data_IF_622341019386
#
_entry.id   IF_622341019386
#
_cell.length_a   1.000
_cell.length_b   1.000
_cell.length_c   1.000
_cell.angle_alpha   90.00
_cell.angle_beta   90.00
_cell.angle_gamma   90.00
#
_symmetry.space_group_name_H-M   'P 1'
#
loop_
_entity.id
_entity.type
_entity.pdbx_description
1 polymer ?
#
# COMPACT_ATOMS: atom_id res chain seq x y z
N UNK A 1 -68.67 35.67 34.42
CA UNK A 1 -66.99 36.16 34.90
C UNK A 1 -66.00 34.87 34.58
N UNK A 2 -65.27 35.00 33.84
CA UNK A 2 -64.50 36.66 33.59
C UNK A 2 -63.45 35.63 32.41
N UNK A 3 -63.80 36.11 30.87
CA UNK A 3 -63.38 37.35 30.12
C UNK A 3 -62.07 36.74 29.29
N UNK A 4 -62.06 36.87 28.42
CA UNK A 4 -61.35 37.01 27.00
C UNK A 4 -59.66 36.69 26.74
N UNK A 5 -59.49 36.12 25.36
CA UNK A 5 -58.01 35.94 25.36
C UNK A 5 -57.13 36.95 24.49
N UNK A 6 -56.11 37.09 23.67
CA UNK A 6 -55.18 35.78 23.01
C UNK A 6 -53.68 36.19 22.96
N UNK A 7 -53.12 35.37 22.08
CA UNK A 7 -51.93 36.01 21.52
C UNK A 7 -51.40 34.54 20.54
N UNK A 8 -51.04 34.76 19.48
CA UNK A 8 -50.27 33.82 18.28
C UNK A 8 -49.26 34.65 18.37
N UNK A 9 -47.80 33.96 18.45
CA UNK A 9 -46.43 34.12 17.94
C UNK A 9 -45.90 33.49 17.21
N UNK A 10 -45.67 33.63 15.81
CA UNK A 10 -44.55 32.55 14.48
C UNK A 10 -43.11 33.29 15.00
N UNK A 11 -42.31 31.91 14.74
CA UNK A 11 -40.66 32.10 15.17
C UNK A 11 -40.15 31.44 14.85
N UNK A 12 -39.09 32.08 13.44
CA UNK A 12 -39.05 30.88 12.29
C UNK A 12 -37.54 30.31 12.72
N UNK A 13 -37.54 28.80 11.98
CA UNK A 13 -36.10 27.77 11.73
C UNK A 13 -35.02 28.59 11.85
N UNK A 14 -34.51 27.90 12.12
CA UNK A 14 -33.03 27.63 11.82
C UNK A 14 -31.75 26.39 12.24
N UNK A 15 -31.85 25.89 11.05
CA UNK A 15 -31.16 24.62 11.24
C UNK A 15 -29.55 24.40 12.12
N UNK A 16 -30.02 23.14 12.92
CA UNK A 16 -28.99 22.29 12.95
C UNK A 16 -27.55 22.32 12.09
N UNK A 17 -26.92 22.55 12.16
CA UNK A 17 -25.61 22.62 11.73
C UNK A 17 -24.78 21.34 12.47
N UNK A 18 -24.80 20.05 12.45
CA UNK A 18 -24.11 19.03 12.61
C UNK A 18 -22.42 19.47 12.15
N UNK A 19 -21.97 19.52 13.45
CA UNK A 19 -20.54 19.41 13.19
C UNK A 19 -20.00 18.71 12.78
N UNK A 20 -19.54 18.02 11.77
CA UNK A 20 -18.61 17.30 11.20
C UNK A 20 -16.76 17.56 11.85
N UNK A 21 -16.97 16.82 12.95
CA UNK A 21 -15.27 16.95 13.31
C UNK A 21 -14.88 15.84 12.87
N UNK A 22 -13.92 15.92 11.67
CA UNK A 22 -12.59 14.84 11.25
C UNK A 22 -11.70 14.89 11.89
N UNK A 23 -11.50 13.68 12.29
CA UNK A 23 -9.98 13.76 13.33
C UNK A 23 -9.03 13.97 12.27
N UNK A 24 -8.19 15.10 12.58
CA UNK A 24 -7.25 15.96 11.64
C UNK A 24 -5.79 14.81 12.36
N UNK A 25 -5.02 14.54 11.46
CA UNK A 25 -3.90 13.33 11.29
C UNK A 25 -2.93 14.08 12.16
N UNK A 26 -1.68 13.40 12.99
CA UNK A 26 -0.84 14.33 13.81
C UNK A 26 0.23 14.49 12.28
N UNK A 27 0.36 16.29 12.87
CA UNK A 27 1.40 16.60 11.93
C UNK A 27 2.76 16.67 12.50
N UNK A 28 3.60 15.96 12.15
CA UNK A 28 4.86 15.22 12.92
C UNK A 28 5.63 16.93 12.53
N UNK A 29 5.96 18.12 13.54
CA UNK A 29 6.85 19.10 13.67
C UNK A 29 8.18 18.56 14.01
N UNK A 30 9.41 18.66 13.05
CA UNK A 30 10.65 18.77 13.39
C UNK A 30 10.64 20.02 12.81
N UNK A 31 11.75 20.72 14.31
CA UNK A 31 12.32 21.93 13.70
C UNK A 31 13.59 22.24 13.70
N UNK A 32 13.85 22.85 12.12
CA UNK A 32 15.26 22.93 11.76
C UNK A 32 15.05 24.80 11.24
N UNK A 33 15.51 25.39 12.22
CA UNK A 33 16.25 27.12 11.79
C UNK A 33 15.11 27.39 11.22
N UNK A 34 14.17 27.73 12.31
CA UNK A 34 13.64 29.54 12.12
C UNK A 34 12.59 29.78 10.54
N UNK A 35 12.49 29.10 9.64
CA UNK A 35 11.20 29.41 8.77
C UNK A 35 10.45 28.19 8.65
N UNK A 36 8.94 28.13 8.68
CA UNK A 36 8.28 27.42 8.90
C UNK A 36 7.77 26.93 6.91
N UNK A 37 8.90 26.22 6.48
CA UNK A 37 8.27 26.49 4.96
C UNK A 37 7.81 25.06 5.03
N UNK A 38 6.16 25.46 4.90
CA UNK A 38 5.57 24.86 4.50
C UNK A 38 5.67 24.00 3.31
N UNK A 39 6.28 22.92 2.99
CA UNK A 39 6.14 21.81 2.40
C UNK A 39 4.80 21.25 1.95
N UNK A 40 4.14 21.67 1.07
CA UNK A 40 2.88 21.42 0.80
C UNK A 40 3.68 19.75 0.22
N UNK A 41 3.22 18.87 0.48
CA UNK A 41 3.33 17.27 -0.50
C UNK A 41 2.22 17.97 -1.68
N UNK A 42 3.41 18.83 -2.66
CA UNK A 42 3.04 18.21 -4.06
C UNK A 42 2.76 16.95 -4.54
N UNK A 43 1.66 16.85 -5.27
CA UNK A 43 0.79 15.10 -4.96
C UNK A 43 1.76 15.06 -6.45
N UNK A 44 2.73 14.00 -6.33
CA UNK A 44 3.30 13.59 -7.80
C UNK A 44 2.59 13.58 -8.85
N UNK A 45 2.68 14.05 -10.05
CA UNK A 45 1.65 13.87 -11.83
C UNK A 45 0.77 12.78 -11.41
N UNK A 46 1.58 11.50 -11.20
CA UNK A 46 0.69 10.46 -11.17
C UNK A 46 -0.03 10.11 -10.13
N UNK A 47 0.21 10.88 -9.26
CA UNK A 47 -0.83 10.87 -7.88
C UNK A 47 -1.66 11.36 -8.11
N UNK A 48 -1.62 12.63 -8.18
CA UNK A 48 -3.05 13.46 -9.11
C UNK A 48 -3.84 12.71 -10.51
N UNK A 49 -3.28 12.24 -11.43
CA UNK A 49 -4.42 11.30 -12.11
C UNK A 49 -4.92 9.91 -11.46
N UNK A 50 -3.76 9.61 -10.41
CA UNK A 50 -4.99 8.64 -10.22
C UNK A 50 -6.01 9.42 -9.33
N UNK A 51 -5.83 9.70 -8.57
CA UNK A 51 -7.41 10.44 -7.93
C UNK A 51 -8.27 11.09 -8.66
N UNK A 52 -7.51 12.01 -10.07
CA UNK A 52 -9.19 12.25 -10.49
C UNK A 52 -9.96 11.24 -11.34
N UNK A 53 -8.99 9.63 -11.72
CA UNK A 53 -9.22 8.40 -12.22
C UNK A 53 -10.36 8.02 -11.70
N UNK A 54 -9.90 8.12 -10.23
CA UNK A 54 -10.67 7.10 -9.05
C UNK A 54 -12.47 8.17 -8.58
N UNK A 55 -12.01 9.82 -8.78
CA UNK A 55 -13.12 10.24 -8.26
C UNK A 55 -14.07 9.96 -9.77
N UNK A 56 -13.70 9.91 -10.99
CA UNK A 56 -14.34 9.84 -12.31
C UNK A 56 -15.30 8.53 -12.17
N UNK A 57 -14.80 7.60 -11.66
CA UNK A 57 -14.90 6.26 -11.70
C UNK A 57 -15.97 6.05 -10.73
N UNK A 58 -15.77 6.90 -9.57
CA UNK A 58 -16.66 6.96 -8.34
C UNK A 58 -18.29 7.80 -8.70
N UNK A 59 -18.10 8.55 -9.25
CA UNK A 59 -19.16 9.62 -9.95
C UNK A 59 -20.04 8.80 -10.83
N UNK A 60 -19.21 7.91 -11.58
CA UNK A 60 -20.26 7.13 -12.37
C UNK A 60 -20.50 5.57 -12.27
N UNK A 61 -20.27 5.45 -10.83
CA UNK A 61 -20.76 3.86 -10.46
C UNK A 61 -22.44 4.03 -10.41
N UNK A 62 -22.78 2.76 -11.03
CA UNK A 62 -24.48 2.55 -10.99
C UNK A 62 -25.00 3.10 -12.82
N UNK A 63 -24.13 3.52 -13.58
CA UNK A 63 -24.33 3.72 -14.81
C UNK A 63 -23.72 2.52 -15.71
N UNK A 64 -24.83 2.43 -16.66
CA UNK A 64 -24.52 1.86 -18.00
C UNK A 64 -23.00 1.76 -18.55
N UNK A 65 -22.57 3.25 -18.56
CA UNK A 65 -21.34 3.58 -19.11
C UNK A 65 -20.25 3.42 -18.57
N UNK A 66 -19.93 2.75 -16.90
CA UNK A 66 -19.29 2.21 -15.65
C UNK A 66 -18.27 1.64 -16.21
N UNK A 67 -18.71 0.47 -17.26
CA UNK A 67 -17.79 -0.87 -17.33
C UNK A 67 -16.87 -0.28 -18.87
N UNK A 68 -17.10 0.26 -19.31
CA UNK A 68 -16.47 1.62 -20.78
C UNK A 68 -15.57 2.01 -19.65
N UNK A 69 -15.71 3.28 -19.06
CA UNK A 69 -14.85 3.54 -18.50
C UNK A 69 -14.11 3.21 -17.67
N UNK A 70 -14.21 2.14 -16.93
CA UNK A 70 -13.22 1.21 -15.93
C UNK A 70 -12.12 1.23 -17.12
N UNK A 71 -12.58 0.61 -18.45
CA UNK A 71 -11.54 0.22 -19.33
C UNK A 71 -10.64 1.25 -19.97
N UNK A 72 -11.22 2.45 -20.39
CA UNK A 72 -10.19 3.61 -20.85
C UNK A 72 -9.18 3.94 -19.84
N UNK A 73 -9.95 4.10 -18.18
CA UNK A 73 -9.27 4.47 -17.13
C UNK A 73 -7.62 3.79 -16.93
N UNK A 74 -8.32 1.80 -17.01
CA UNK A 74 -7.32 1.10 -16.97
C UNK A 74 -6.31 1.47 -17.99
N UNK A 75 -6.16 1.81 -19.46
CA UNK A 75 -5.46 1.92 -20.52
C UNK A 75 -4.75 3.26 -20.06
N UNK A 76 -5.47 4.59 -19.21
CA UNK A 76 -4.81 5.63 -19.61
C UNK A 76 -3.52 5.52 -18.51
N UNK A 77 -4.00 4.80 -17.43
CA UNK A 77 -3.03 4.25 -16.03
C UNK A 77 -1.82 3.51 -16.15
N UNK A 78 -1.84 2.94 -17.00
CA UNK A 78 -0.77 1.33 -17.56
C UNK A 78 -1.30 0.16 -17.10
N UNK A 79 -2.49 0.03 -16.08
CA UNK A 79 -2.68 -1.07 -15.60
C UNK A 79 -3.92 -1.97 -16.11
N UNK A 80 -4.06 -2.88 -15.46
CA UNK A 80 -5.16 -3.64 -15.61
C UNK A 80 -6.48 -3.20 -15.05
N UNK A 81 -7.34 -3.28 -15.25
CA UNK A 81 -8.97 -3.42 -14.68
C UNK A 81 -8.77 -4.12 -13.46
N UNK A 82 -8.33 -5.17 -13.39
CA UNK A 82 -8.46 -5.72 -11.85
C UNK A 82 -7.75 -4.25 -11.28
N UNK A 83 -6.78 -4.57 -11.25
CA UNK A 83 -5.29 -3.38 -10.65
C UNK A 83 -6.48 -2.17 -10.13
N UNK A 84 -7.24 -0.99 -11.14
CA UNK A 84 -7.67 -0.26 -11.09
C UNK A 84 -8.96 -0.35 -9.75
N UNK A 85 -10.01 -1.32 -10.28
CA UNK A 85 -10.72 -2.08 -9.26
C UNK A 85 -10.56 -2.16 -8.18
N UNK A 86 -9.42 -2.90 -7.64
CA UNK A 86 -8.65 -3.07 -6.43
C UNK A 86 -8.53 -1.61 -6.16
N UNK A 87 -7.93 -0.76 -6.79
CA UNK A 87 -7.28 0.59 -6.26
C UNK A 87 -8.56 1.47 -5.96
N UNK A 88 -9.47 1.12 -6.40
CA UNK A 88 -10.62 2.11 -6.06
C UNK A 88 -10.87 1.56 -4.70
N UNK A 89 -11.43 -0.03 -4.35
CA UNK A 89 -11.94 -0.46 -3.04
C UNK A 89 -10.85 -0.21 -2.14
N UNK A 90 -9.51 -0.49 -2.11
CA UNK A 90 -8.62 0.42 -1.07
C UNK A 90 -8.65 1.75 -0.84
N UNK A 91 -8.79 2.88 -2.15
CA UNK A 91 -9.49 4.30 -1.98
C UNK A 91 -10.75 4.00 -0.97
N UNK A 92 -11.58 3.37 -1.10
CA UNK A 92 -12.66 3.64 0.03
C UNK A 92 -12.38 3.41 0.98
N UNK A 93 -11.55 1.97 1.40
CA UNK A 93 -11.25 1.70 2.82
C UNK A 93 -10.19 2.61 3.59
N UNK A 94 -9.44 3.62 2.49
CA UNK A 94 -8.25 3.89 3.25
C UNK A 94 -7.83 5.39 2.58
N UNK A 95 -8.13 6.10 2.19
CA UNK A 95 -8.85 7.22 1.53
C UNK A 95 -7.42 7.49 0.59
N UNK A 96 -6.76 8.72 0.74
CA UNK A 96 -5.58 9.04 -0.02
C UNK A 96 -4.29 7.96 0.60
N UNK A 97 -4.42 7.66 1.59
CA UNK A 97 -3.03 6.48 2.08
C UNK A 97 -2.94 5.45 1.27
N UNK A 98 -4.29 5.23 0.43
CA UNK A 98 -4.35 3.65 -0.77
C UNK A 98 -3.19 3.89 -1.24
N UNK A 99 -2.88 5.58 -2.37
CA UNK A 99 -2.03 5.85 -3.16
C UNK A 99 -0.48 5.79 -2.86
N UNK A 100 -0.79 5.92 -1.64
CA UNK A 100 0.79 5.85 -1.49
C UNK A 100 1.05 4.38 -1.75
N UNK A 101 2.33 4.25 -1.86
CA UNK A 101 2.44 2.81 -2.28
C UNK A 101 3.03 2.32 -0.53
N UNK A 102 2.63 1.40 -0.31
CA UNK A 102 2.78 1.02 1.55
C UNK A 102 3.76 -0.14 1.33
N UNK A 103 4.95 0.84 1.39
CA UNK A 103 6.29 -0.41 1.35
C UNK A 103 6.41 -1.02 2.37
N UNK A 104 6.48 -2.22 1.61
CA UNK A 104 6.68 -3.62 3.12
C UNK A 104 7.92 -3.72 3.07
N UNK A 105 8.64 -3.34 4.54
CA UNK A 105 9.41 -3.36 5.63
C UNK A 105 10.26 -4.14 4.59
N UNK A 106 9.76 -5.69 4.57
CA UNK A 106 10.50 -6.40 3.56
C UNK A 106 11.08 -6.95 2.28
N UNK A 107 10.49 -5.90 1.92
CA UNK A 107 10.48 -5.79 0.49
C UNK A 107 12.37 -5.83 -0.28
N UNK A 108 12.07 -6.66 -0.61
CA UNK A 108 13.72 -6.82 -1.08
C UNK A 108 15.01 -7.41 0.05
N UNK A 109 14.59 -7.21 1.23
CA UNK A 109 15.02 -7.89 2.27
C UNK A 109 15.38 -9.64 2.30
N UNK A 110 16.72 -9.72 1.75
CA UNK A 110 17.11 -11.25 2.10
C UNK A 110 16.54 -11.81 3.57
N UNK A 111 16.04 -13.04 3.27
CA UNK A 111 15.67 -13.59 4.79
C UNK A 111 16.21 -14.79 5.44
N UNK A 112 17.57 -14.61 5.07
CA UNK A 112 18.98 -15.39 5.45
C UNK A 112 19.70 -14.63 5.49
N UNK A 113 20.52 -15.01 6.52
CA UNK A 113 22.21 -14.41 7.09
C UNK A 113 23.13 -14.54 5.68
N UNK A 114 23.95 -13.62 5.52
CA UNK A 114 24.82 -13.36 4.63
C UNK A 114 25.60 -14.77 4.35
N UNK A 115 25.84 -15.12 5.17
CA UNK A 115 26.73 -16.49 5.87
C UNK A 115 26.20 -17.45 4.88
N UNK A 116 24.76 -17.87 5.31
CA UNK A 116 24.35 -18.79 4.83
C UNK A 116 24.11 -18.30 3.01
N UNK A 117 23.73 -17.25 2.73
CA UNK A 117 23.72 -16.54 1.16
C UNK A 117 24.65 -16.90 0.52
N UNK A 118 26.48 -16.92 0.99
CA UNK A 118 27.52 -16.48 0.31
C UNK A 118 27.86 -18.44 0.14
N UNK A 119 27.52 -18.77 1.49
CA UNK A 119 27.46 -20.48 1.53
C UNK A 119 27.03 -21.21 0.07
N UNK A 120 25.49 -20.66 -0.09
CA UNK A 120 24.29 -21.41 -1.05
C UNK A 120 25.71 -20.84 -2.47
N UNK A 121 25.58 -19.76 -3.06
CA UNK A 121 26.22 -19.07 -4.02
C UNK A 121 27.59 -19.82 -4.27
N UNK A 122 28.63 -19.40 -3.70
CA UNK A 122 29.64 -20.54 -3.95
C UNK A 122 29.57 -21.79 -4.04
N UNK A 123 28.71 -23.02 -3.13
CA UNK A 123 28.24 -23.91 -2.96
C UNK A 123 27.85 -24.31 -5.09
N UNK A 124 27.32 -23.21 -4.78
CA UNK A 124 26.40 -23.42 -6.16
C UNK A 124 27.23 -23.27 -7.49
N UNK A 125 28.25 -22.03 -7.05
CA UNK A 125 29.16 -21.49 -8.63
C UNK A 125 30.22 -22.76 -8.38
N UNK A 126 30.98 -23.21 -7.67
CA UNK A 126 31.80 -24.60 -7.42
C UNK A 126 31.61 -25.92 -7.76
N UNK A 127 30.15 -26.00 -7.33
CA UNK A 127 29.46 -27.55 -8.32
C UNK A 127 28.89 -27.26 -9.72
N UNK A 128 28.96 -25.86 -10.46
CA UNK A 128 28.59 -25.75 -11.53
C UNK A 128 29.98 -24.80 -12.45
N UNK A 129 30.89 -25.24 -11.42
CA UNK A 129 31.95 -25.22 -12.73
C UNK A 129 32.76 -26.10 -13.97
N UNK A 130 32.90 -25.14 -14.79
CA UNK A 130 33.28 -26.57 -15.85
C UNK A 130 32.37 -27.48 -16.52
N UNK A 131 32.82 -28.79 -17.06
CA UNK A 131 31.43 -29.73 -17.31
C UNK A 131 30.40 -30.16 -15.99
N UNK A 132 30.81 -29.79 -14.97
CA UNK A 132 30.32 -30.29 -13.86
C UNK A 132 28.64 -29.75 -13.76
N UNK A 133 27.87 -30.35 -13.16
CA UNK A 133 26.54 -29.83 -13.01
C UNK A 133 26.27 -29.89 -11.05
N UNK A 134 25.97 -29.32 -10.55
CA UNK A 134 25.02 -29.17 -9.44
C UNK A 134 23.78 -28.67 -9.58
N UNK A 135 22.75 -29.69 -9.00
CA UNK A 135 21.02 -29.60 -8.49
C UNK A 135 21.23 -28.91 -7.51
N UNK A 136 20.15 -27.62 -7.40
CA UNK A 136 20.13 -27.33 -6.18
C UNK A 136 19.73 -28.59 -4.75
N UNK A 137 18.89 -29.37 -5.36
CA UNK A 137 18.56 -30.20 -4.55
C UNK A 137 19.93 -30.56 -3.59
N UNK A 138 21.08 -30.55 -4.64
CA UNK A 138 22.71 -31.43 -4.04
C UNK A 138 23.05 -30.07 -3.26
N UNK A 139 22.95 -28.70 -3.12
CA UNK A 139 22.98 -27.73 -2.52
C UNK A 139 22.58 -27.69 -1.55
N UNK A 140 20.75 -27.79 -1.29
CA UNK A 140 20.30 -28.28 0.30
C UNK A 140 21.04 -29.21 0.73
N UNK A 141 21.43 -30.32 0.31
CA UNK A 141 21.89 -31.43 0.97
C UNK A 141 23.13 -31.07 1.40
N UNK A 142 24.33 -30.50 1.17
CA UNK A 142 25.85 -29.45 1.45
C UNK A 142 25.04 -28.48 2.59
N UNK A 143 24.41 -27.66 2.29
CA UNK A 143 23.55 -26.86 3.68
C UNK A 143 23.07 -27.69 4.50
N UNK A 144 22.53 -28.22 4.60
CA UNK A 144 22.01 -29.28 6.18
C UNK A 144 23.45 -29.72 6.29
N UNK A 145 24.49 -30.41 5.64
CA UNK A 145 25.32 -31.11 6.10
C UNK A 145 26.14 -30.19 7.04
N UNK A 146 26.27 -28.90 7.01
CA UNK A 146 26.97 -27.51 6.89
C UNK A 146 26.27 -27.07 8.31
N UNK A 147 25.11 -27.14 8.21
CA UNK A 147 24.35 -26.47 9.82
C UNK A 147 24.96 -28.18 10.58
N UNK A 148 24.35 -29.41 10.40
CA UNK A 148 25.07 -30.31 11.15
C UNK A 148 26.35 -30.23 11.91
N UNK A 149 27.04 -29.66 11.05
CA UNK A 149 28.86 -29.59 11.32
C UNK A 149 28.89 -28.32 12.34
N UNK A 150 28.07 -27.23 12.35
CA UNK A 150 28.06 -26.35 13.10
C UNK A 150 27.23 -26.24 14.18
N UNK A 151 26.33 -27.43 13.93
CA UNK A 151 25.40 -27.49 15.49
C UNK A 151 24.09 -26.30 15.36
N UNK A 152 24.01 -25.76 14.36
CA UNK A 152 22.71 -24.64 14.11
C UNK A 152 21.56 -25.11 13.66
N UNK A 153 20.44 -25.15 14.11
CA UNK A 153 19.14 -25.22 13.53
C UNK A 153 18.91 -24.50 12.58
N UNK A 154 19.18 -22.92 12.85
CA UNK A 154 18.77 -21.75 11.89
C UNK A 154 19.56 -21.75 11.09
N UNK A 155 18.76 -22.48 9.88
CA UNK A 155 19.95 -22.60 8.41
C UNK A 155 18.21 -22.68 7.24
N UNK A 156 18.62 -22.39 6.21
CA UNK A 156 17.97 -22.13 5.16
C UNK A 156 17.17 -23.07 4.77
N UNK A 157 16.04 -22.96 4.25
CA UNK A 157 15.38 -24.26 4.04
C UNK A 157 15.05 -24.75 2.35
N UNK A 158 14.67 -25.57 2.01
CA UNK A 158 14.51 -25.93 0.61
C UNK A 158 14.51 -24.85 -0.21
N UNK A 159 13.23 -24.37 0.24
CA UNK A 159 12.59 -23.68 -0.86
C UNK A 159 12.88 -22.17 -0.82
N UNK A 160 14.31 -21.86 0.38
CA UNK A 160 15.17 -20.73 0.42
C UNK A 160 16.23 -21.20 -1.01
N UNK A 161 16.95 -21.91 -0.53
CA UNK A 161 18.09 -22.57 -2.00
C UNK A 161 17.32 -22.08 -3.25
N UNK A 162 15.95 -22.81 -3.62
CA UNK A 162 16.02 -22.71 -5.12
C UNK A 162 15.47 -21.03 -5.56
#
# INVERSE_FOLDING_TARGET
MSDSPPEKSTGRSTASAVQLSLPIAPISLQEAEGQWEIVSPELSIEMQQRIEVIQQLIAAQGTERYGKLQQQSAKQLGITVRSLQRLVKRWREHGLSALSKQYRVDHGAVRISSEWRDFILRTYREGNRGSCSMTPAQVTLRVRARAQELGVEDYPSRTTVY
#
